data_IF_234427806452
#
_entry.id   IF_234427806452
#
_cell.length_a   1.000
_cell.length_b   1.000
_cell.length_c   1.000
_cell.angle_alpha   90.00
_cell.angle_beta   90.00
_cell.angle_gamma   90.00
#
_symmetry.space_group_name_H-M   'P 1'
#
loop_
_entity.id
_entity.type
_entity.pdbx_description
1 polymer ?
#
# COMPACT_ATOMS: atom_id res chain seq x y z
N UNK A 1 19.19 28.27 -3.75
CA UNK A 1 18.20 29.34 -3.14
C UNK A 1 17.65 28.34 -2.42
N UNK A 2 17.71 28.09 -1.22
CA UNK A 2 17.05 26.71 -0.69
C UNK A 2 15.69 26.74 -0.51
N UNK A 3 15.42 25.32 -0.91
CA UNK A 3 14.17 25.19 -0.80
C UNK A 3 13.72 25.23 0.75
N UNK A 4 13.00 26.38 1.11
CA UNK A 4 12.17 26.07 2.49
C UNK A 4 11.24 24.78 2.25
N UNK A 5 11.96 23.66 2.74
CA UNK A 5 10.65 22.38 3.67
C UNK A 5 9.53 23.22 4.08
N UNK A 6 8.13 23.15 3.14
CA UNK A 6 7.14 23.27 3.80
C UNK A 6 6.86 22.60 5.40
N UNK A 7 6.65 23.22 6.42
CA UNK A 7 6.27 22.88 7.68
C UNK A 7 4.89 21.86 7.38
N UNK A 8 4.72 20.80 6.86
CA UNK A 8 3.28 20.07 6.97
C UNK A 8 2.50 19.85 8.30
N UNK A 9 2.98 20.55 9.40
CA UNK A 9 2.59 20.51 10.70
C UNK A 9 1.13 21.23 10.64
N UNK A 10 0.49 21.72 9.51
CA UNK A 10 -0.40 22.18 9.38
C UNK A 10 -1.69 22.15 8.62
N UNK A 11 -1.34 20.84 7.97
CA UNK A 11 -2.10 19.97 7.22
C UNK A 11 -3.56 19.26 7.71
N UNK A 12 -4.49 19.38 6.99
CA UNK A 12 -5.79 18.62 7.82
C UNK A 12 -5.25 17.23 7.23
N UNK A 13 -5.77 16.11 7.89
CA UNK A 13 -5.54 14.35 7.25
C UNK A 13 -6.24 13.57 7.91
N UNK A 14 -7.55 14.57 7.96
CA UNK A 14 -8.67 13.74 8.50
C UNK A 14 -9.22 13.23 7.44
N UNK A 15 -9.06 13.25 6.25
CA UNK A 15 -9.56 12.82 4.70
C UNK A 15 -8.39 12.89 4.03
N UNK A 16 -7.55 11.84 4.32
CA UNK A 16 -6.53 12.23 3.04
C UNK A 16 -6.84 11.01 2.07
N UNK A 17 -6.74 11.59 1.07
CA UNK A 17 -6.66 10.50 -0.30
C UNK A 17 -5.49 10.63 -0.99
N UNK A 18 -4.94 9.14 -1.11
CA UNK A 18 -3.59 8.99 -1.79
C UNK A 18 -3.87 8.85 -3.23
N UNK A 19 -3.32 9.07 -4.44
CA UNK A 19 -3.10 8.99 -6.00
C UNK A 19 -1.49 8.09 -6.34
N UNK A 20 -1.40 7.13 -6.64
CA UNK A 20 0.17 6.93 -6.77
C UNK A 20 -0.11 5.95 -7.99
N UNK A 21 0.69 5.98 -8.93
CA UNK A 21 1.42 6.00 -9.90
C UNK A 21 2.80 5.01 -10.36
N UNK A 22 2.86 4.85 -11.79
CA UNK A 22 4.18 3.26 -11.81
C UNK A 22 5.64 3.94 -11.28
N UNK A 23 5.42 5.38 -10.70
CA UNK A 23 7.26 5.35 -10.11
C UNK A 23 6.76 5.32 -8.76
N UNK A 24 5.74 5.08 -8.46
CA UNK A 24 5.65 4.26 -6.65
C UNK A 24 5.99 2.73 -6.51
N UNK A 25 5.33 1.86 -7.31
CA UNK A 25 6.17 0.83 -8.14
C UNK A 25 7.26 0.53 -7.74
N UNK A 26 7.90 1.37 -9.32
CA UNK A 26 9.36 1.61 -9.34
C UNK A 26 9.94 1.98 -7.96
N UNK A 27 9.73 3.10 -7.28
CA UNK A 27 10.54 3.25 -6.05
C UNK A 27 10.46 2.22 -5.10
N UNK A 28 9.45 1.04 -5.17
CA UNK A 28 9.06 -0.17 -3.55
C UNK A 28 10.02 -1.07 -4.25
N UNK A 29 10.06 -1.48 -5.95
CA UNK A 29 11.22 -2.08 -6.23
C UNK A 29 11.94 -1.76 -7.69
N UNK A 30 13.23 -1.53 -7.85
CA UNK A 30 14.04 -1.51 -9.25
C UNK A 30 13.34 -2.14 -10.42
N UNK A 31 12.94 -3.25 -9.54
CA UNK A 31 12.57 -4.08 -11.07
C UNK A 31 11.75 -3.76 -12.21
N UNK A 32 10.44 -3.26 -11.25
CA UNK A 32 8.98 -2.76 -11.45
C UNK A 32 9.05 -1.31 -12.84
N UNK A 33 8.56 -1.25 -13.56
CA UNK A 33 8.82 -0.43 -14.96
C UNK A 33 8.00 0.44 -14.69
N UNK A 34 8.58 1.95 -15.10
CA UNK A 34 7.58 3.01 -15.88
C UNK A 34 7.51 2.78 -17.21
N UNK A 35 6.42 3.62 -17.63
CA UNK A 35 6.03 3.14 -18.89
C UNK A 35 7.08 3.22 -20.36
N UNK A 36 8.19 4.13 -19.94
CA UNK A 36 9.17 4.13 -20.84
C UNK A 36 10.04 2.42 -20.84
N UNK A 37 10.44 2.41 -19.58
CA UNK A 37 10.52 0.71 -19.05
C UNK A 37 10.15 -0.33 -19.75
N UNK A 38 8.91 -0.21 -19.57
CA UNK A 38 7.50 -1.10 -19.72
C UNK A 38 7.91 -1.29 -21.67
N UNK A 39 7.66 -0.18 -22.59
CA UNK A 39 7.97 0.06 -24.05
C UNK A 39 8.98 -0.94 -24.57
N UNK A 40 10.19 -0.50 -24.15
CA UNK A 40 11.39 -1.15 -24.34
C UNK A 40 11.60 -2.83 -23.83
N UNK A 41 10.79 -3.36 -22.62
CA UNK A 41 11.07 -4.76 -22.39
C UNK A 41 10.00 -5.07 -23.54
N UNK A 42 8.55 -4.84 -23.48
CA UNK A 42 8.23 -5.11 -25.01
C UNK A 42 8.23 -4.97 -26.30
N UNK A 43 9.44 -3.90 -26.79
CA UNK A 43 9.97 -4.49 -27.92
C UNK A 43 10.92 -5.70 -27.78
N UNK A 44 11.41 -6.05 -26.95
CA UNK A 44 13.06 -7.07 -26.92
C UNK A 44 12.01 -8.32 -26.55
N UNK A 45 10.56 -8.48 -25.96
CA UNK A 45 9.70 -9.38 -26.11
C UNK A 45 9.00 -9.54 -27.09
N UNK A 46 8.53 -8.57 -28.54
CA UNK A 46 8.08 -8.88 -29.65
C UNK A 46 8.75 -9.41 -30.74
N UNK A 47 9.77 -9.12 -30.44
CA UNK A 47 10.73 -10.12 -31.75
C UNK A 47 10.82 -11.26 -32.01
N UNK A 48 10.79 -11.92 -31.03
CA UNK A 48 10.40 -13.61 -30.52
C UNK A 48 8.76 -13.87 -30.34
N UNK A 49 7.90 -13.47 -30.51
CA UNK A 49 6.97 -12.84 -30.74
C UNK A 49 5.86 -13.92 -32.06
N UNK A 50 4.89 -14.45 -31.84
CA UNK A 50 3.90 -14.51 -33.33
C UNK A 50 3.54 -13.28 -33.88
N UNK A 51 3.23 -12.85 -32.78
CA UNK A 51 2.21 -11.29 -32.67
C UNK A 51 3.43 -10.46 -34.14
N UNK A 52 4.41 -10.20 -34.24
CA UNK A 52 5.58 -9.79 -34.70
C UNK A 52 5.27 -9.76 -36.05
N UNK A 53 4.70 -10.93 -36.66
CA UNK A 53 4.15 -11.34 -38.11
C UNK A 53 2.82 -10.33 -38.26
N UNK A 54 2.06 -9.23 -37.68
CA UNK A 54 0.84 -8.89 -37.99
C UNK A 54 1.75 -7.32 -38.07
N UNK A 55 2.82 -6.77 -37.54
CA UNK A 55 3.33 -5.88 -37.68
C UNK A 55 3.28 -5.46 -39.33
N UNK A 56 3.49 -3.96 -39.34
CA UNK A 56 3.51 -3.34 -41.35
C UNK A 56 5.19 -3.83 -40.88
N UNK A 57 5.48 -3.28 -42.50
CA UNK A 57 6.85 -3.41 -42.33
C UNK A 57 7.94 -2.15 -41.84
N UNK A 58 7.19 -0.59 -41.54
CA UNK A 58 7.97 0.22 -41.07
C UNK A 58 8.05 -0.44 -39.36
N UNK A 59 6.86 -0.24 -38.39
CA UNK A 59 6.79 -1.15 -37.39
C UNK A 59 7.93 -1.88 -37.49
N UNK A 60 7.65 -3.38 -37.58
CA UNK A 60 8.65 -3.87 -37.70
C UNK A 60 10.10 -3.41 -38.05
N UNK A 61 10.37 -2.99 -38.38
CA UNK A 61 11.98 -2.48 -39.07
C UNK A 61 12.71 -1.15 -37.72
N UNK A 62 11.77 -0.70 -36.71
CA UNK A 62 11.38 0.08 -35.32
C UNK A 62 11.59 -0.81 -34.65
N UNK A 63 10.70 -2.09 -34.17
CA UNK A 63 11.06 -3.03 -33.30
C UNK A 63 12.40 -4.04 -33.43
N UNK A 64 12.62 -4.24 -34.89
CA UNK A 64 13.60 -5.01 -35.15
C UNK A 64 15.46 -4.05 -34.61
N UNK A 65 14.66 -2.64 -34.86
CA UNK A 65 15.92 -1.79 -34.15
C UNK A 65 15.81 -1.56 -32.71
N UNK A 66 15.55 -2.27 -31.63
CA UNK A 66 14.59 -1.56 -30.32
C UNK A 66 14.23 -0.42 -30.20
N UNK A 67 13.20 -0.33 -30.97
CA UNK A 67 12.38 1.05 -31.00
C UNK A 67 10.95 1.09 -31.30
N UNK A 68 10.45 1.25 -29.91
CA UNK A 68 8.82 1.76 -29.89
C UNK A 68 8.13 2.23 -31.18
N UNK A 69 7.54 1.59 -31.79
CA UNK A 69 6.54 2.46 -33.04
C UNK A 69 5.94 3.45 -32.77
N UNK A 70 6.21 5.21 -33.37
CA UNK A 70 6.04 6.33 -32.59
C UNK A 70 6.67 6.78 -31.95
N UNK A 71 7.31 6.39 -31.49
CA UNK A 71 8.72 6.50 -30.04
C UNK A 71 8.05 6.65 -29.02
N UNK A 72 6.44 6.14 -28.70
CA UNK A 72 6.15 6.44 -27.11
C UNK A 72 5.04 5.02 -27.43
N UNK A 73 4.98 4.34 -26.01
CA UNK A 73 4.04 3.34 -26.10
C UNK A 73 2.72 3.35 -26.00
N UNK A 74 1.91 4.54 -25.56
CA UNK A 74 1.11 4.83 -25.18
C UNK A 74 0.76 5.44 -26.83
N UNK A 75 1.13 6.11 -27.61
CA UNK A 75 0.40 6.72 -29.23
C UNK A 75 0.71 5.66 -29.89
N UNK A 76 1.41 4.17 -29.74
CA UNK A 76 1.44 3.31 -30.48
C UNK A 76 0.55 2.09 -30.21
N UNK A 77 -0.27 2.07 -28.78
CA UNK A 77 -0.96 1.28 -28.49
C UNK A 77 -2.58 1.81 -28.70
N UNK A 78 -2.71 3.20 -28.69
CA UNK A 78 -3.84 3.97 -28.97
C UNK A 78 -4.16 3.58 -31.13
N UNK A 79 -2.91 3.94 -31.39
CA UNK A 79 -2.89 3.44 -33.12
C UNK A 79 -3.48 2.13 -33.57
N UNK A 80 -3.19 0.83 -32.59
CA UNK A 80 -3.55 -0.16 -32.63
C UNK A 80 -4.97 -0.14 -32.18
N UNK A 81 -5.21 0.71 -31.15
CA UNK A 81 -6.70 0.33 -30.59
C UNK A 81 -7.69 0.88 -31.58
N UNK A 82 -7.50 2.54 -31.88
CA UNK A 82 -8.38 3.34 -32.63
C UNK A 82 -8.51 2.67 -33.80
N UNK A 83 -10.22 2.94 -34.48
CA UNK A 83 -10.53 2.66 -36.02
C UNK A 83 -9.75 4.18 -36.51
N UNK A 84 -8.73 3.66 -37.24
CA UNK A 84 -8.27 4.62 -38.33
C UNK A 84 -8.88 5.07 -39.37
N UNK A 85 -9.15 5.94 -39.78
CA UNK A 85 -10.17 6.57 -41.01
C UNK A 85 -9.58 6.17 -42.45
N UNK A 86 -8.19 5.77 -42.74
CA UNK A 86 -7.61 5.43 -43.69
C UNK A 86 -7.41 3.52 -43.70
N UNK A 87 -7.59 3.00 -42.58
CA UNK A 87 -7.69 1.42 -43.03
C UNK A 87 -9.12 0.81 -43.13
N UNK A 88 -9.16 0.29 -43.64
CA UNK A 88 -10.36 -0.64 -44.23
C UNK A 88 -10.76 -1.50 -43.26
N UNK A 89 -11.71 -2.17 -43.12
CA UNK A 89 -12.19 -2.62 -42.15
C UNK A 89 -11.53 -3.81 -41.53
N UNK A 90 -11.29 -5.43 -42.30
CA UNK A 90 -9.84 -6.18 -42.57
C UNK A 90 -8.80 -5.36 -41.65
N UNK A 91 -8.19 -4.40 -42.29
CA UNK A 91 -6.70 -3.92 -41.42
C UNK A 91 -7.25 -3.23 -40.17
N UNK A 92 -8.29 -2.59 -39.53
CA UNK A 92 -8.68 -2.41 -38.24
C UNK A 92 -8.77 -3.71 -37.26
N UNK A 93 -9.35 -4.65 -37.92
CA UNK A 93 -9.54 -6.04 -37.12
C UNK A 93 -8.32 -6.59 -36.86
N UNK A 94 -7.09 -6.52 -37.89
CA UNK A 94 -5.86 -6.82 -37.70
C UNK A 94 -4.95 -5.99 -36.86
N UNK A 95 -4.88 -4.49 -37.05
CA UNK A 95 -4.66 -3.81 -35.84
C UNK A 95 -5.06 -3.91 -34.31
N UNK A 96 -6.45 -4.75 -34.41
CA UNK A 96 -7.48 -4.38 -33.15
C UNK A 96 -6.94 -5.82 -32.49
N UNK A 97 -6.66 -7.06 -33.28
CA UNK A 97 -5.82 -8.14 -32.81
C UNK A 97 -4.59 -7.91 -32.49
N UNK A 98 -3.84 -7.47 -33.14
CA UNK A 98 -1.95 -6.95 -32.43
C UNK A 98 -2.24 -6.03 -31.57
N UNK A 99 -2.93 -5.36 -31.18
CA UNK A 99 -3.27 -4.38 -29.80
C UNK A 99 -3.97 -5.11 -28.87
N UNK A 100 -4.39 -6.37 -29.17
CA UNK A 100 -4.76 -7.42 -27.80
C UNK A 100 -3.70 -7.96 -27.12
N UNK A 101 -2.98 -9.08 -28.84
CA UNK A 101 -1.29 -9.32 -28.40
C UNK A 101 -0.32 -8.89 -27.37
N UNK A 102 -0.30 -7.40 -28.34
CA UNK A 102 1.06 -6.43 -27.48
C UNK A 102 -0.03 -6.30 -25.93
N UNK A 103 -0.72 -5.82 -25.62
CA UNK A 103 -1.14 -5.36 -24.57
C UNK A 103 -1.06 -6.57 -23.16
N UNK A 104 -1.65 -7.88 -24.05
CA UNK A 104 -1.64 -8.99 -23.39
C UNK A 104 0.28 -9.22 -22.48
N UNK A 105 0.96 -9.17 -24.03
CA UNK A 105 2.85 -9.28 -23.27
C UNK A 105 2.74 -8.52 -22.15
N UNK A 106 2.49 -6.59 -22.15
CA UNK A 106 2.85 -5.81 -21.52
C UNK A 106 2.35 -6.33 -20.03
N UNK A 107 0.97 -6.81 -19.94
CA UNK A 107 0.67 -7.29 -18.65
C UNK A 107 1.54 -8.40 -18.27
N UNK A 108 1.98 -9.48 -19.24
CA UNK A 108 2.97 -10.25 -18.77
C UNK A 108 4.23 -9.93 -18.22
N UNK A 109 4.98 -8.74 -18.90
CA UNK A 109 5.86 -8.36 -18.31
C UNK A 109 5.72 -7.74 -16.78
N UNK A 110 4.91 -7.03 -16.76
CA UNK A 110 4.27 -6.35 -15.22
C UNK A 110 4.08 -7.38 -13.95
N UNK A 111 3.88 -8.11 -14.81
CA UNK A 111 3.40 -9.59 -13.65
C UNK A 111 4.86 -10.23 -13.73
N UNK A 112 5.87 -10.30 -14.49
CA UNK A 112 7.23 -11.04 -14.21
C UNK A 112 7.99 -10.02 -13.10
N UNK A 113 8.05 -8.80 -13.58
CA UNK A 113 8.79 -7.72 -12.74
C UNK A 113 8.14 -7.68 -11.11
N UNK A 114 7.02 -7.91 -10.81
CA UNK A 114 6.40 -7.76 -9.81
C UNK A 114 6.56 -9.16 -9.11
N UNK A 115 6.91 -10.37 -9.65
CA UNK A 115 7.01 -11.39 -8.59
C UNK A 115 8.52 -11.14 -8.71
N UNK A 116 9.45 -10.72 -9.59
CA UNK A 116 11.03 -10.00 -8.69
C UNK A 116 10.95 -9.40 -7.87
N UNK A 117 10.12 -8.38 -7.81
CA UNK A 117 9.73 -7.43 -6.65
C UNK A 117 9.68 -8.59 -5.38
N UNK A 118 8.41 -9.48 -5.44
CA UNK A 118 8.36 -9.66 -4.21
C UNK A 118 8.92 -10.77 -3.61
N UNK A 119 9.79 -11.38 -4.41
CA UNK A 119 10.91 -12.23 -3.54
C UNK A 119 12.02 -11.92 -2.90
N UNK A 120 11.63 -10.44 -2.90
CA UNK A 120 12.71 -9.66 -1.83
C UNK A 120 11.66 -9.47 -0.98
N UNK A 121 12.21 -8.82 0.51
CA UNK A 121 12.09 -8.29 1.78
C UNK A 121 11.25 -6.84 1.66
N UNK A 122 10.14 -6.81 1.94
CA UNK A 122 9.62 -5.66 2.10
C UNK A 122 10.42 -4.49 2.12
N UNK A 123 9.90 -3.53 1.46
CA UNK A 123 10.34 -2.04 2.03
C UNK A 123 10.34 -1.33 3.77
N UNK A 124 11.27 -1.20 3.99
CA UNK A 124 10.24 -0.80 5.18
C UNK A 124 9.80 0.73 5.58
N UNK A 125 9.74 1.46 4.23
CA UNK A 125 9.26 2.73 4.16
C UNK A 125 7.71 2.25 3.83
N UNK A 126 7.54 1.06 2.85
CA UNK A 126 6.51 0.96 2.30
C UNK A 126 5.42 -0.02 3.04
N UNK A 127 6.14 -0.73 4.16
CA UNK A 127 5.74 -1.32 4.81
C UNK A 127 4.85 -0.32 6.20
N UNK A 128 5.63 0.42 6.77
CA UNK A 128 5.51 2.06 7.41
C UNK A 128 4.04 2.60 7.18
N UNK A 129 4.00 3.14 5.68
CA UNK A 129 3.29 3.78 4.80
C UNK A 129 1.83 3.16 4.73
N UNK A 130 2.05 1.83 4.41
CA UNK A 130 1.11 0.70 4.60
C UNK A 130 0.18 0.68 5.64
N UNK A 131 0.98 0.46 6.58
CA UNK A 131 0.28 0.83 8.12
C UNK A 131 -0.46 1.94 8.64
N UNK A 132 0.62 3.15 8.01
CA UNK A 132 -0.14 4.57 8.10
C UNK A 132 -1.77 4.63 7.09
N UNK A 133 -1.51 4.23 6.05
CA UNK A 133 -2.67 4.04 5.29
C UNK A 133 -3.80 3.29 6.07
N UNK A 134 -3.36 2.05 6.53
CA UNK A 134 -4.46 1.24 7.17
C UNK A 134 -4.93 1.99 8.69
N UNK A 135 -4.08 2.55 9.34
CA UNK A 135 -4.74 2.85 11.08
C UNK A 135 -5.63 4.39 10.94
N UNK A 136 -5.33 4.90 9.43
CA UNK A 136 -5.84 6.79 9.13
C UNK A 136 -7.43 6.23 7.94
N UNK A 137 -7.89 4.86 8.11
CA UNK A 137 -8.80 4.35 6.75
C UNK A 137 -8.27 4.82 5.65
N UNK A 138 -7.22 5.62 5.35
CA UNK A 138 -7.11 6.61 3.69
C UNK A 138 -7.74 5.49 2.73
N UNK A 139 -7.69 6.70 1.80
CA UNK A 139 -8.31 6.04 0.67
C UNK A 139 -6.91 6.80 -0.22
N UNK A 140 -7.02 5.39 -1.12
CA UNK A 140 -5.80 4.98 -1.72
C UNK A 140 -6.22 4.75 -3.61
N UNK A 141 -6.04 5.52 -4.20
CA UNK A 141 -6.67 5.70 -6.01
C UNK A 141 -4.94 4.99 -6.48
N UNK A 142 -5.23 4.05 -7.29
CA UNK A 142 -4.04 3.70 -8.25
C UNK A 142 -4.18 3.41 -9.30
N UNK A 143 -3.52 3.65 -10.52
CA UNK A 143 -3.58 3.04 -11.75
C UNK A 143 -2.54 2.27 -11.90
N UNK A 144 -2.08 1.44 -11.41
CA UNK A 144 -0.64 0.58 -11.39
C UNK A 144 -1.66 -0.62 -11.64
N UNK A 145 -1.13 -1.45 -12.01
CA UNK A 145 -1.52 -2.88 -12.44
C UNK A 145 -0.94 -3.76 -11.38
N UNK A 146 -0.24 -3.91 -10.67
CA UNK A 146 0.54 -4.53 -9.56
C UNK A 146 -0.21 -4.49 -8.24
N UNK A 147 0.02 -5.51 -7.18
CA UNK A 147 -0.94 -5.56 -6.39
C UNK A 147 0.39 -5.43 -4.58
N UNK A 148 1.13 -4.35 -5.24
CA UNK A 148 2.75 -4.65 -4.11
C UNK A 148 2.18 -3.70 -2.78
N UNK A 149 0.90 -3.09 -2.81
CA UNK A 149 -0.21 -2.67 -1.26
C UNK A 149 -0.65 -3.74 -1.18
N UNK A 150 -1.30 -4.77 -1.97
CA UNK A 150 -2.17 -5.59 -1.09
C UNK A 150 -0.99 -6.51 -0.71
N UNK A 151 -0.05 -7.10 -1.20
CA UNK A 151 0.73 -8.33 -0.98
C UNK A 151 1.55 -7.28 0.30
N UNK A 152 2.10 -6.21 0.56
CA UNK A 152 2.78 -5.70 1.94
C UNK A 152 1.47 -5.49 3.03
N UNK A 153 0.16 -5.35 3.08
CA UNK A 153 -1.14 -5.64 3.38
C UNK A 153 -0.79 -6.83 4.12
N UNK A 154 -0.78 -7.89 3.87
CA UNK A 154 -0.97 -9.33 3.91
C UNK A 154 -0.05 -9.80 4.73
N UNK A 155 1.51 -9.14 4.24
CA UNK A 155 2.65 -9.55 4.93
C UNK A 155 2.66 -8.90 6.04
N UNK A 156 2.19 -7.53 6.76
CA UNK A 156 2.21 -7.30 7.74
C UNK A 156 1.46 -7.75 8.79
N UNK A 157 0.13 -8.86 7.74
CA UNK A 157 -0.50 -8.93 8.51
C UNK A 157 -1.77 -7.95 9.83
N UNK A 158 -1.62 -7.15 9.48
CA UNK A 158 -2.49 -5.77 10.09
C UNK A 158 -3.85 -6.32 10.34
N UNK A 159 -3.39 -6.12 12.04
CA UNK A 159 -5.01 -6.34 12.65
C UNK A 159 -5.54 -5.32 13.46
N UNK A 160 -6.69 -5.44 13.23
CA UNK A 160 -7.27 -4.23 13.99
C UNK A 160 -7.63 -4.81 15.64
N UNK A 161 -6.93 -4.38 16.61
CA UNK A 161 -7.40 -4.96 17.85
C UNK A 161 -8.47 -5.03 18.47
N UNK A 162 -9.66 -4.38 17.76
CA UNK A 162 -11.01 -4.92 18.39
C UNK A 162 -11.46 -6.30 17.63
N UNK A 163 -10.84 -6.28 16.11
CA UNK A 163 -11.01 -7.10 15.36
C UNK A 163 -10.58 -8.88 16.22
N UNK A 164 -9.24 -8.73 16.49
CA UNK A 164 -8.51 -9.75 16.72
C UNK A 164 -9.19 -10.17 18.03
N UNK A 165 -10.20 -9.57 18.74
CA UNK A 165 -10.82 -10.30 20.09
C UNK A 165 -11.92 -11.15 19.22
N UNK A 166 -12.49 -11.09 18.65
CA UNK A 166 -13.56 -11.91 17.26
C UNK A 166 -13.11 -12.58 16.25
N UNK A 167 -12.02 -12.19 15.73
CA UNK A 167 -11.39 -13.06 14.67
C UNK A 167 -10.15 -13.95 15.36
N UNK A 168 -10.44 -14.99 15.41
CA UNK A 168 -9.31 -16.29 15.50
C UNK A 168 -8.39 -16.70 14.82
N UNK A 169 -8.67 -15.92 13.65
CA UNK A 169 -8.08 -16.18 12.00
C UNK A 169 -7.30 -15.22 10.87
N UNK A 170 -7.63 -13.90 11.14
CA UNK A 170 -7.43 -13.23 10.07
C UNK A 170 -7.22 -11.68 10.28
N UNK A 171 -6.35 -11.45 9.76
CA UNK A 171 -5.55 -10.02 9.42
C UNK A 171 -6.02 -9.28 8.21
N UNK A 172 -5.95 -8.24 8.16
CA UNK A 172 -6.24 -7.40 6.65
C UNK A 172 -6.19 -8.27 5.10
N UNK A 173 -7.12 -8.71 4.50
CA UNK A 173 -6.64 -9.04 3.10
C UNK A 173 -7.01 -8.25 2.12
N UNK A 174 -6.87 -8.83 1.05
CA UNK A 174 -7.16 -7.84 -0.55
C UNK A 174 -8.16 -7.26 -0.43
N UNK A 175 -8.72 -8.62 0.06
CA UNK A 175 -10.95 -8.41 -0.10
C UNK A 175 -10.80 -7.03 0.42
N UNK A 176 -10.55 -7.28 1.97
CA UNK A 176 -10.79 -5.98 2.83
C UNK A 176 -10.49 -4.67 2.22
N UNK A 177 -9.31 -4.85 1.87
CA UNK A 177 -8.50 -3.22 1.34
C UNK A 177 -9.70 -3.11 -0.25
N UNK A 178 -10.03 -3.54 -1.21
CA UNK A 178 -10.61 -3.46 -2.08
C UNK A 178 -12.44 -3.11 -2.09
N UNK A 179 -12.58 -3.40 -0.75
CA UNK A 179 -14.38 -3.34 -0.57
C UNK A 179 -14.71 -5.13 -1.18
N UNK A 180 -14.05 -5.36 -1.57
CA UNK A 180 -14.51 -6.97 -2.23
C UNK A 180 -15.15 -7.05 -3.68
N UNK A 181 -14.16 -5.24 -4.50
CA UNK A 181 -14.34 -5.27 -5.68
C UNK A 181 -12.95 -5.29 -6.73
N UNK A 182 -13.11 -6.18 -7.13
CA UNK A 182 -14.46 -7.07 -8.33
C UNK A 182 -14.55 -8.35 -6.93
N UNK A 183 -15.87 -8.80 -7.49
CA UNK A 183 -15.92 -9.89 -6.42
C UNK A 183 -15.24 -11.35 -6.28
N UNK A 184 -14.10 -11.60 -5.16
CA UNK A 184 -13.74 -13.01 -5.79
C UNK A 184 -14.96 -14.33 -6.19
N UNK A 185 -14.71 -15.23 -6.52
CA UNK A 185 -14.96 -16.50 -6.77
C UNK A 185 -15.15 -17.05 -5.47
N UNK A 186 -16.93 -17.81 -4.88
CA UNK A 186 -16.54 -18.83 -3.60
C UNK A 186 -15.45 -19.99 -3.96
N UNK A 187 -14.69 -19.86 -3.22
CA UNK A 187 -13.85 -20.83 -2.71
C UNK A 187 -14.62 -21.92 -2.00
N UNK A 188 -14.27 -23.32 -2.66
CA UNK A 188 -14.42 -24.48 -2.10
C UNK A 188 -14.53 -24.72 -0.71
N UNK A 189 -15.41 -25.03 0.58
CA UNK A 189 -15.44 -24.77 1.55
C UNK A 189 -15.74 -23.09 2.15
N UNK A 190 -15.44 -21.95 1.25
CA UNK A 190 -15.35 -20.88 2.63
C UNK A 190 -16.72 -20.68 3.11
N UNK A 191 -17.57 -21.33 3.47
CA UNK A 191 -18.76 -20.67 4.02
C UNK A 191 -18.79 -19.19 4.70
N UNK A 192 -17.49 -18.85 5.49
CA UNK A 192 -17.52 -17.67 5.66
C UNK A 192 -17.36 -16.74 5.01
N UNK A 193 -18.25 -15.83 5.10
CA UNK A 193 -18.00 -14.42 4.55
C UNK A 193 -16.94 -13.79 6.11
N UNK A 194 -15.72 -13.04 4.95
CA UNK A 194 -14.78 -12.28 5.91
C UNK A 194 -15.62 -11.71 6.53
N UNK A 195 -15.49 -11.39 7.65
CA UNK A 195 -15.70 -10.02 8.82
C UNK A 195 -15.00 -8.76 7.89
N UNK A 196 -15.98 -7.72 8.27
CA UNK A 196 -15.16 -6.48 6.98
C UNK A 196 -14.49 -5.63 8.15
N UNK A 197 -13.29 -5.90 7.78
CA UNK A 197 -12.39 -4.85 9.16
C UNK A 197 -12.34 -3.38 8.17
N UNK A 198 -12.44 -2.40 8.95
CA UNK A 198 -12.30 -1.04 8.87
C UNK A 198 -10.75 -1.27 8.46
N UNK A 199 -10.20 -1.02 7.27
CA UNK A 199 -8.76 -0.64 6.86
C UNK A 199 -8.90 0.23 5.67
N UNK A 200 -7.33 0.88 5.25
CA UNK A 200 -7.75 1.59 4.19
C UNK A 200 -8.47 1.62 2.72
N UNK A 201 -9.04 1.90 2.15
CA UNK A 201 -9.87 1.71 1.12
C UNK A 201 -8.69 1.46 -0.40
N UNK A 202 -8.61 0.81 -1.29
CA UNK A 202 -7.92 0.43 -2.26
C UNK A 202 -8.49 0.87 -3.58
N UNK A 203 -8.80 1.67 -4.34
CA UNK A 203 -9.41 1.63 -5.33
C UNK A 203 -8.66 1.57 -6.50
N UNK A 204 -8.61 0.34 -7.55
CA UNK A 204 -7.60 0.43 -8.51
C UNK A 204 -8.36 0.87 -10.11
N UNK A 205 -8.08 1.74 -10.72
CA UNK A 205 -8.25 2.86 -11.76
C UNK A 205 -8.15 2.13 -13.02
N UNK A 206 -7.57 1.43 -13.40
CA UNK A 206 -6.44 0.58 -14.34
C UNK A 206 -6.88 -1.00 -14.67
N UNK A 207 -7.59 -2.20 -13.76
CA UNK A 207 -7.67 -3.06 -13.41
C UNK A 207 -6.61 -3.25 -12.20
N UNK A 208 -5.84 -4.55 -12.59
CA UNK A 208 -5.07 -5.54 -11.51
C UNK A 208 -5.05 -6.58 -12.46
N UNK A 209 -3.67 -6.95 -12.15
CA UNK A 209 -2.54 -8.45 -12.30
C UNK A 209 -3.37 -9.26 -12.04
N UNK A 210 -4.03 -9.19 -10.59
CA UNK A 210 -5.27 -10.69 -10.11
C UNK A 210 -6.92 -10.13 -10.48
N UNK A 211 -6.54 -9.84 -11.82
CA UNK A 211 -8.18 -9.05 -11.98
C UNK A 211 -8.28 -9.97 -13.53
N UNK A 212 -9.49 -10.53 -13.47
CA UNK A 212 -9.85 -11.62 -14.86
C UNK A 212 -11.47 -11.19 -15.21
N UNK A 213 -11.30 -11.24 -16.45
CA UNK A 213 -13.10 -10.82 -17.07
C UNK A 213 -12.74 -11.47 -18.31
N UNK A 214 -14.01 -11.45 -18.89
CA UNK A 214 -14.40 -11.81 -20.46
C UNK A 214 -14.36 -10.64 -21.32
N UNK A 215 -13.86 -10.45 -22.31
CA UNK A 215 -13.63 -9.20 -23.06
C UNK A 215 -15.31 -9.11 -24.09
N UNK A 216 -16.50 -9.44 -23.52
CA UNK A 216 -17.69 -8.78 -24.03
C UNK A 216 -18.37 -7.57 -23.36
N UNK A 217 -18.56 -6.56 -24.85
CA UNK A 217 -18.80 -5.80 -24.14
C UNK A 217 -19.83 -5.14 -23.47
N UNK A 218 -20.76 -6.18 -22.93
CA UNK A 218 -21.86 -6.35 -22.56
C UNK A 218 -22.41 -7.56 -21.10
N UNK A 219 -21.28 -7.29 -20.57
CA UNK A 219 -21.06 -8.63 -19.25
C UNK A 219 -20.94 -7.93 -17.95
N UNK A 220 -22.12 -7.01 -17.65
CA UNK A 220 -22.42 -6.24 -16.25
C UNK A 220 -21.44 -6.98 -14.90
N UNK A 221 -21.04 -8.15 -15.17
CA UNK A 221 -20.66 -8.90 -13.66
C UNK A 221 -19.16 -10.27 -14.13
N UNK A 222 -18.31 -9.80 -15.37
CA UNK A 222 -17.32 -10.42 -16.09
C UNK A 222 -15.76 -10.59 -15.29
N UNK A 223 -15.78 -9.37 -14.12
CA UNK A 223 -14.83 -9.08 -13.53
C UNK A 223 -14.75 -9.86 -12.00
N UNK A 224 -13.54 -10.80 -12.36
CA UNK A 224 -13.44 -11.34 -11.11
C UNK A 224 -11.80 -11.58 -10.57
N UNK A 225 -11.85 -11.10 -9.12
CA UNK A 225 -10.47 -11.22 -8.61
C UNK A 225 -10.32 -13.17 -7.93
N UNK A 226 -9.29 -13.22 -8.68
CA UNK A 226 -8.82 -14.26 -8.48
C UNK A 226 -7.63 -14.53 -7.37
N UNK A 227 -7.05 -15.69 -6.97
CA UNK A 227 -6.29 -16.08 -5.96
C UNK A 227 -5.40 -14.80 -5.57
N UNK A 228 -5.18 -14.20 -4.43
CA UNK A 228 -4.09 -12.73 -4.13
C UNK A 228 -2.59 -13.10 -4.86
N UNK A 229 -2.21 -12.31 -5.35
CA UNK A 229 -1.00 -12.11 -5.03
C UNK A 229 -0.01 -12.11 -3.75
N UNK A 230 0.88 -13.23 -3.41
CA UNK A 230 1.21 -14.01 -2.74
C UNK A 230 1.86 -12.14 -1.63
N UNK A 231 2.14 -12.69 -0.40
CA UNK A 231 3.31 -11.89 0.61
C UNK A 231 4.52 -11.68 -0.02
N UNK A 232 5.10 -10.71 0.58
CA UNK A 232 6.11 -10.59 0.25
C UNK A 232 7.02 -11.74 0.73
N UNK A 233 8.44 -12.27 0.01
CA UNK A 233 9.39 -13.29 0.31
C UNK A 233 8.42 -14.71 -0.23
N UNK A 234 7.70 -14.29 -1.30
CA UNK A 234 6.90 -15.52 -2.32
C UNK A 234 7.27 -15.38 -3.54
N UNK A 235 7.18 -16.54 -4.27
CA UNK A 235 6.89 -16.81 -5.53
C UNK A 235 5.93 -17.41 -6.37
N UNK A 236 4.59 -16.55 -5.98
CA UNK A 236 3.15 -17.21 -6.22
C UNK A 236 3.55 -16.17 -7.45
N UNK A 237 2.27 -16.76 -8.67
CA UNK A 237 2.01 -16.11 -9.48
C UNK A 237 0.77 -15.97 -9.56
N UNK A 238 -0.21 -14.78 -10.00
CA UNK A 238 -1.88 -15.03 -10.11
C UNK A 238 -1.60 -15.44 -10.99
N UNK A 239 -3.06 -16.59 -10.77
CA UNK A 239 -3.48 -17.61 -11.34
C UNK A 239 -4.94 -17.37 -12.18
N UNK A 240 -4.90 -17.26 -13.27
CA UNK A 240 -6.56 -17.26 -13.84
C UNK A 240 -7.21 -18.31 -13.11
N UNK A 241 -8.80 -17.71 -12.38
CA UNK A 241 -9.31 -18.70 -11.74
C UNK A 241 -10.31 -19.77 -13.07
N UNK A 242 -10.64 -19.70 -14.10
CA UNK A 242 -11.56 -19.97 -15.02
C UNK A 242 -10.72 -20.03 -16.39
N UNK A 243 -10.64 -21.00 -17.44
CA UNK A 243 -10.48 -21.01 -18.36
C UNK A 243 -10.93 -20.14 -19.24
N UNK A 244 -10.87 -19.06 -20.34
CA UNK A 244 -11.92 -18.68 -21.00
C UNK A 244 -11.77 -17.41 -20.66
N UNK A 245 -11.11 -16.87 -19.59
CA UNK A 245 -11.12 -15.27 -18.91
C UNK A 245 -9.50 -14.63 -19.19
N UNK A 246 -9.47 -13.72 -19.34
CA UNK A 246 -7.92 -12.67 -19.84
C UNK A 246 -8.26 -11.63 -18.64
N UNK A 247 -6.56 -11.34 -18.31
CA UNK A 247 -6.20 -10.53 -17.78
C UNK A 247 -6.89 -9.08 -17.31
N UNK A 248 -7.56 -8.17 -16.66
CA UNK A 248 -8.44 -6.90 -16.99
C UNK A 248 -7.56 -6.22 -16.99
N UNK A 249 -6.45 -5.23 -17.17
CA UNK A 249 -5.77 -4.77 -17.70
C UNK A 249 -6.65 -3.07 -18.59
N UNK A 250 -6.47 -1.69 -18.07
CA UNK A 250 -6.80 -0.95 -18.92
C UNK A 250 -5.63 -0.39 -19.24
N UNK A 251 -5.31 -0.94 -20.94
CA UNK A 251 -3.28 -0.57 -21.12
C UNK A 251 -3.21 1.10 -21.68
N UNK A 252 -2.21 1.47 -21.51
CA UNK A 252 -2.03 3.05 -21.51
C UNK A 252 -2.46 3.47 -22.95
N UNK A 253 -3.53 4.08 -23.27
CA UNK A 253 -3.99 4.35 -24.43
C UNK A 253 -5.10 6.01 -23.97
N UNK A 254 -4.90 6.88 -24.73
CA UNK A 254 -5.37 8.13 -24.85
C UNK A 254 -7.10 8.03 -24.88
N UNK A 255 -7.40 7.11 -25.39
CA UNK A 255 -8.74 6.99 -25.75
C UNK A 255 -9.61 5.63 -24.91
N UNK A 256 -9.78 5.56 -23.46
CA UNK A 256 -9.87 4.68 -22.71
C UNK A 256 -11.47 4.59 -22.52
N UNK A 257 -12.26 4.87 -23.54
CA UNK A 257 -13.53 5.11 -23.82
C UNK A 257 -14.83 4.29 -23.71
N UNK A 258 -13.71 3.22 -24.71
CA UNK A 258 -14.26 1.65 -24.78
C UNK A 258 -14.01 0.61 -23.52
N UNK A 259 -12.99 1.04 -22.70
CA UNK A 259 -12.48 0.34 -21.11
C UNK A 259 -13.83 0.79 -20.44
N UNK A 260 -13.84 1.94 -19.91
CA UNK A 260 -15.08 2.55 -19.05
C UNK A 260 -16.03 1.93 -19.28
N UNK A 261 -16.79 1.33 -20.05
CA UNK A 261 -17.81 0.80 -20.50
C UNK A 261 -18.05 -0.76 -19.50
N UNK A 262 -16.81 -0.98 -18.51
CA UNK A 262 -17.31 -1.78 -18.09
C UNK A 262 -17.90 -0.98 -16.49
N UNK A 263 -19.07 -1.40 -16.23
CA UNK A 263 -19.63 -1.17 -14.93
C UNK A 263 -18.81 -1.27 -13.82
N UNK A 264 -17.95 -2.24 -13.26
CA UNK A 264 -17.02 -2.25 -12.02
C UNK A 264 -16.18 -1.24 -12.33
N UNK A 265 -15.62 -0.62 -13.70
CA UNK A 265 -14.27 -0.01 -13.35
C UNK A 265 -15.36 1.50 -13.44
N UNK A 266 -15.99 1.87 -14.06
CA UNK A 266 -17.34 2.82 -13.96
C UNK A 266 -17.25 3.09 -12.48
N UNK A 267 -17.68 2.12 -11.81
CA UNK A 267 -18.05 2.17 -10.29
C UNK A 267 -17.06 2.79 -9.50
N UNK A 268 -15.59 1.87 -9.73
CA UNK A 268 -14.18 2.55 -9.03
C UNK A 268 -14.00 3.65 -9.50
N UNK A 269 -14.18 4.35 -10.52
CA UNK A 269 -13.58 5.84 -10.55
C UNK A 269 -15.13 7.11 -10.17
N UNK A 270 -16.23 6.62 -10.04
CA UNK A 270 -17.37 6.74 -9.27
C UNK A 270 -17.02 7.24 -7.72
N UNK A 271 -16.25 5.83 -7.09
CA UNK A 271 -15.69 6.03 -5.68
C UNK A 271 -14.61 7.01 -5.84
N UNK A 272 -13.35 6.70 -6.92
CA UNK A 272 -13.14 7.76 -6.79
C UNK A 272 -12.76 9.23 -6.93
N UNK A 273 -13.75 9.55 -7.53
CA UNK A 273 -14.59 11.02 -8.03
C UNK A 273 -15.05 11.33 -6.52
N UNK A 274 -15.93 10.57 -5.98
CA UNK A 274 -16.32 10.79 -4.40
C UNK A 274 -15.19 11.10 -3.24
N UNK A 275 -14.26 10.58 -3.45
CA UNK A 275 -13.18 10.28 -2.22
C UNK A 275 -12.50 11.23 -2.36
N UNK A 276 -11.94 12.23 -3.79
CA UNK A 276 -11.32 13.01 -4.06
C UNK A 276 -12.15 14.28 -3.73
N UNK A 277 -13.63 14.10 -4.17
CA UNK A 277 -14.72 15.60 -3.59
C UNK A 277 -14.60 15.92 -2.08
N UNK A 278 -13.86 14.59 -1.08
CA UNK A 278 -13.99 14.59 0.40
C UNK A 278 -12.59 14.74 0.69
N UNK A 279 -11.92 14.99 0.03
CA UNK A 279 -10.87 14.58 0.57
C UNK A 279 -10.23 16.26 1.54
N UNK A 280 -9.53 16.13 2.50
CA UNK A 280 -9.12 17.47 2.79
C UNK A 280 -7.25 17.51 3.17
N UNK A 281 -6.99 16.59 2.42
CA UNK A 281 -5.87 16.85 1.59
C UNK A 281 -5.69 15.83 0.70
N UNK A 282 -4.57 16.09 -1.05
CA UNK A 282 -4.70 14.68 -1.79
C UNK A 282 -2.96 14.39 -1.87
N UNK A 283 -2.48 13.12 -2.21
CA UNK A 283 -0.94 13.38 -2.14
C UNK A 283 -0.99 12.67 -3.61
N UNK A 284 -0.07 12.92 -4.47
CA UNK A 284 0.61 12.20 -5.56
C UNK A 284 1.62 11.67 -5.62
N UNK A 285 1.84 10.64 -5.20
CA UNK A 285 3.00 9.42 -5.34
C UNK A 285 3.19 8.82 -6.60
N UNK A 286 4.51 9.13 -6.89
CA UNK A 286 5.21 8.71 -7.98
C UNK A 286 4.19 8.63 -9.29
N UNK A 287 3.59 9.35 -9.69
CA UNK A 287 2.44 9.51 -10.85
C UNK A 287 2.93 10.83 -11.53
N UNK A 288 3.19 10.46 -12.73
CA UNK A 288 3.80 11.75 -13.44
C UNK A 288 2.84 12.47 -14.46
N UNK A 289 1.16 12.02 -13.87
CA UNK A 289 0.04 12.78 -14.46
C UNK A 289 0.26 13.10 -16.44
N UNK A 290 0.66 12.10 -17.02
CA UNK A 290 1.20 12.29 -18.14
C UNK A 290 0.01 13.26 -19.00
N UNK A 291 0.45 14.02 -20.09
CA UNK A 291 -0.74 14.99 -20.75
C UNK A 291 -1.63 14.16 -21.47
N UNK A 292 -1.55 12.83 -21.93
CA UNK A 292 -2.49 12.11 -22.05
C UNK A 292 -3.21 11.47 -21.62
N UNK A 293 -2.99 11.68 -19.87
CA UNK A 293 -3.95 10.81 -19.18
C UNK A 293 -4.84 12.20 -18.90
N UNK A 294 -5.89 12.11 -19.99
CA UNK A 294 -6.94 13.46 -20.00
C UNK A 294 -8.18 13.03 -18.58
N UNK A 295 -8.40 11.93 -19.18
CA UNK A 295 -9.45 11.25 -17.53
C UNK A 295 -9.17 11.54 -15.95
N UNK A 296 -7.49 10.74 -16.30
CA UNK A 296 -7.11 11.35 -14.27
C UNK A 296 -7.05 12.99 -14.17
N UNK A 297 -6.30 13.53 -15.37
CA UNK A 297 -6.52 15.20 -15.15
C UNK A 297 -8.38 15.73 -15.10
N UNK A 298 -9.26 14.71 -15.92
CA UNK A 298 -10.45 15.55 -15.57
C UNK A 298 -10.91 14.92 -14.10
N UNK A 299 -10.71 13.79 -13.78
CA UNK A 299 -11.30 13.45 -12.35
C UNK A 299 -10.67 14.57 -11.17
N UNK A 300 -9.35 14.87 -11.37
CA UNK A 300 -8.68 15.75 -10.24
C UNK A 300 -9.24 17.01 -10.92
N UNK A 301 -9.82 17.68 -11.61
CA UNK A 301 -9.97 19.07 -12.22
C UNK A 301 -12.00 19.49 -11.73
N UNK A 302 -12.21 18.10 -11.60
CA UNK A 302 -14.05 17.97 -11.51
C UNK A 302 -14.38 18.38 -10.04
N UNK A 303 -13.50 17.48 -9.66
CA UNK A 303 -14.00 16.93 -8.46
C UNK A 303 -12.91 17.31 -7.34
N UNK A 304 -11.36 17.87 -7.24
CA UNK A 304 -10.97 18.21 -6.10
C UNK A 304 -11.40 19.86 -5.72
N UNK A 305 -11.70 20.04 -4.40
CA UNK A 305 -12.32 21.12 -4.03
C UNK A 305 -11.11 22.05 -4.16
N UNK A 306 -11.46 23.35 -4.87
CA UNK A 306 -10.21 24.38 -4.81
C UNK A 306 -9.32 24.66 -3.84
N UNK A 307 -9.92 24.63 -2.47
CA UNK A 307 -8.97 24.99 -1.24
C UNK A 307 -8.09 23.51 -0.36
N UNK A 308 -8.09 22.16 -1.49
CA UNK A 308 -8.07 21.30 -1.04
C UNK A 308 -6.31 21.08 -1.42
N UNK A 309 -5.18 21.27 -0.21
CA UNK A 309 -4.00 21.13 -0.38
C UNK A 309 -3.78 19.81 -1.64
N UNK A 310 -2.82 19.55 -2.45
CA UNK A 310 -2.16 18.84 -3.24
C UNK A 310 -0.71 18.74 -3.21
N UNK A 311 -0.28 17.79 -2.37
CA UNK A 311 1.07 17.52 -2.28
C UNK A 311 1.64 16.35 -3.08
N UNK A 312 2.87 16.42 -3.95
CA UNK A 312 3.55 15.68 -5.26
C UNK A 312 5.08 14.92 -4.55
N UNK A 313 5.04 13.87 -4.49
CA UNK A 313 6.22 12.60 -3.74
C UNK A 313 6.37 12.32 -5.12
N UNK A 314 7.68 12.86 -5.66
CA UNK A 314 7.81 12.45 -7.13
C UNK A 314 9.41 13.01 -7.40
N UNK A 315 10.33 12.40 -8.05
CA UNK A 315 11.47 12.93 -8.50
C UNK A 315 11.72 14.36 -8.99
N UNK A 316 10.54 13.91 -10.24
CA UNK A 316 10.60 14.80 -11.16
C UNK A 316 8.98 16.16 -11.06
N UNK A 317 8.97 16.02 -9.70
CA UNK A 317 8.07 16.64 -8.81
C UNK A 317 7.97 18.69 -9.80
N UNK A 318 9.05 18.99 -9.84
CA UNK A 318 9.03 20.45 -10.22
C UNK A 318 7.77 20.66 -11.43
N UNK A 319 8.05 19.70 -12.64
CA UNK A 319 7.74 19.80 -14.02
C UNK A 319 6.10 18.89 -13.34
N UNK A 320 5.77 18.30 -12.52
CA UNK A 320 4.74 17.48 -12.73
C UNK A 320 3.62 19.00 -11.79
N UNK A 321 3.88 19.70 -10.52
CA UNK A 321 3.59 20.77 -9.98
C UNK A 321 3.22 22.05 -10.71
N UNK A 322 4.56 22.12 -11.96
CA UNK A 322 3.94 23.56 -12.84
C UNK A 322 2.92 22.71 -14.10
N UNK A 323 3.00 21.77 -14.31
CA UNK A 323 1.67 21.40 -15.59
C UNK A 323 0.25 21.19 -14.42
N UNK A 324 0.41 20.97 -13.29
CA UNK A 324 -0.84 21.07 -12.61
C UNK A 324 -1.53 22.49 -12.36
N UNK A 325 -0.31 23.29 -12.32
CA UNK A 325 -0.74 24.78 -12.21
C UNK A 325 -1.85 25.60 -13.07
N UNK A 326 -1.19 24.85 -14.54
CA UNK A 326 -1.88 25.28 -15.40
C UNK A 326 -3.06 25.09 -15.84
N UNK A 327 -4.06 24.05 -14.49
CA UNK A 327 -5.59 23.77 -15.05
C UNK A 327 -6.23 23.50 -13.67
N UNK A 328 -5.32 23.18 -12.23
CA UNK A 328 -5.94 23.17 -10.81
C UNK A 328 -5.64 24.57 -10.62
N UNK A 329 -6.47 25.44 -9.18
CA UNK A 329 -6.43 26.50 -8.86
C UNK A 329 -6.02 26.22 -7.36
N UNK A 330 -5.80 24.79 -6.85
CA UNK A 330 -5.36 24.62 -5.68
C UNK A 330 -4.26 24.94 -5.55
N UNK A 331 -3.72 25.19 -4.04
CA UNK A 331 -2.55 24.89 -3.32
C UNK A 331 -1.57 23.78 -3.92
N UNK A 332 -0.48 23.61 -4.60
CA UNK A 332 -0.08 22.58 -5.05
C UNK A 332 1.51 22.87 -4.59
N UNK A 333 1.86 21.76 -3.59
CA UNK A 333 3.31 21.60 -2.90
C UNK A 333 4.24 20.49 -3.50
N UNK A 334 5.50 20.89 -4.01
CA UNK A 334 6.13 19.97 -4.45
C UNK A 334 7.06 19.83 -3.02
N UNK A 335 6.78 18.06 -2.67
CA UNK A 335 8.12 17.47 -1.66
C UNK A 335 9.35 16.94 -2.13
N UNK A 336 10.12 17.69 -3.04
CA UNK A 336 11.03 17.08 -3.88
C UNK A 336 12.19 16.10 -2.95
N UNK A 337 12.28 14.77 -3.19
CA UNK A 337 13.17 14.18 -3.16
C UNK A 337 14.70 14.62 -3.46
N UNK A 338 15.03 15.56 -3.78
CA UNK A 338 16.56 15.74 -4.41
C UNK A 338 17.36 15.09 -3.42
N UNK A 339 17.94 14.57 -3.92
CA UNK A 339 19.14 12.79 -3.02
C UNK A 339 18.52 11.36 -2.32
N UNK A 340 17.98 10.71 -3.76
CA UNK A 340 17.75 9.79 -3.61
C UNK A 340 18.22 8.75 -2.20
N UNK A 341 19.72 8.93 -2.56
CA UNK A 341 20.64 7.96 -1.74
C UNK A 341 20.19 7.82 -0.18
N UNK A 342 19.17 8.65 0.58
CA UNK A 342 18.94 8.60 1.31
C UNK A 342 17.36 8.43 1.64
N UNK A 343 16.62 7.84 0.95
CA UNK A 343 14.79 8.39 0.81
C UNK A 343 14.42 8.10 1.94
N UNK A 344 14.66 6.73 2.93
CA UNK A 344 13.87 7.18 4.09
C UNK A 344 13.45 8.54 4.55
N UNK A 345 14.12 9.12 4.70
CA UNK A 345 14.30 10.56 5.60
C UNK A 345 12.80 11.19 4.78
N UNK A 346 12.69 11.75 3.94
CA UNK A 346 11.42 12.52 3.25
C UNK A 346 10.22 11.38 3.68
N UNK A 347 9.94 10.77 3.04
CA UNK A 347 8.86 9.42 3.51
C UNK A 347 8.97 9.60 5.02
N UNK A 348 9.69 9.31 5.98
CA UNK A 348 9.54 9.51 7.26
C UNK A 348 9.62 10.56 8.14
N UNK A 349 10.09 11.76 7.34
CA UNK A 349 9.79 13.00 7.85
C UNK A 349 7.66 13.39 7.41
N UNK A 350 7.50 12.66 6.24
CA UNK A 350 6.11 12.98 5.86
C UNK A 350 5.63 12.06 6.68
N UNK A 351 5.78 10.91 7.03
CA UNK A 351 5.09 9.94 8.25
C UNK A 351 5.53 10.35 9.26
N UNK A 352 6.53 11.22 9.77
CA UNK A 352 6.37 11.70 11.12
C UNK A 352 5.69 13.11 11.42
N UNK A 353 5.48 13.43 10.17
CA UNK A 353 4.31 14.69 10.34
C UNK A 353 3.05 13.91 10.51
N UNK A 354 2.93 12.98 9.80
CA UNK A 354 1.30 11.89 9.64
C UNK A 354 1.29 11.29 11.47
N UNK A 355 2.30 10.77 12.05
CA UNK A 355 2.63 10.95 13.28
C UNK A 355 2.48 11.50 14.60
N UNK A 356 2.75 12.53 13.98
CA UNK A 356 2.67 13.62 14.65
C UNK A 356 0.77 13.93 14.88
N UNK A 357 0.69 14.02 14.01
CA UNK A 357 -0.96 14.13 13.66
C UNK A 357 -1.84 13.48 13.86
N UNK A 358 -1.34 12.01 14.26
CA UNK A 358 -1.98 10.80 14.89
C UNK A 358 -2.10 11.18 16.19
N UNK A 359 -0.93 11.17 16.53
CA UNK A 359 -0.93 11.21 18.24
C UNK A 359 -1.74 12.65 18.65
N UNK A 360 -2.19 13.47 18.11
CA UNK A 360 -3.24 14.80 18.44
C UNK A 360 -4.20 14.11 18.65
N UNK A 361 -4.66 13.40 17.90
CA UNK A 361 -6.28 12.33 18.09
C UNK A 361 -6.49 11.42 19.46
N UNK A 362 -7.31 10.94 19.79
CA UNK A 362 -7.58 10.43 20.86
C UNK A 362 -7.39 8.96 20.53
N UNK A 363 -6.15 8.08 20.40
CA UNK A 363 -5.55 6.71 20.64
C UNK A 363 -7.20 6.38 21.46
N UNK A 364 -7.98 5.39 20.87
CA UNK A 364 -8.57 4.62 22.13
C UNK A 364 -7.87 3.49 22.45
N UNK A 365 -7.41 3.50 23.72
CA UNK A 365 -6.80 2.48 24.49
C UNK A 365 -8.19 1.65 25.16
N UNK A 366 -8.53 0.57 24.65
CA UNK A 366 -9.40 -0.17 25.13
C UNK A 366 -8.92 -1.10 26.26
N UNK A 367 -9.40 -0.89 28.04
CA UNK A 367 -8.85 -2.56 28.58
C UNK A 367 -9.53 -3.57 27.80
N UNK A 368 -9.33 -4.61 26.84
CA UNK A 368 -9.38 -5.95 27.09
C UNK A 368 -9.12 -6.79 27.69
N UNK A 369 -9.62 -7.69 27.68
CA UNK A 369 -9.60 -8.99 28.80
C UNK A 369 -8.23 -9.85 28.44
N UNK A 370 -6.75 -9.83 29.03
CA UNK A 370 -5.71 -10.58 28.52
C UNK A 370 -6.07 -12.45 28.74
N UNK A 371 -6.84 -13.10 27.99
CA UNK A 371 -7.39 -14.08 27.84
C UNK A 371 -6.86 -15.02 26.14
N UNK A 372 -6.28 -14.10 25.42
CA UNK A 372 -5.39 -14.69 23.91
C UNK A 372 -3.97 -14.96 24.02
N UNK A 373 -3.76 -16.12 23.53
CA UNK A 373 -2.37 -16.95 23.15
C UNK A 373 -2.13 -15.90 21.88
N UNK A 374 -1.00 -15.42 22.40
CA UNK A 374 -0.02 -14.36 21.07
C UNK A 374 0.67 -15.22 20.16
N UNK A 375 0.59 -14.78 18.82
CA UNK A 375 1.29 -15.16 17.79
C UNK A 375 3.03 -15.29 17.92
N UNK A 376 4.00 -16.78 18.32
CA UNK A 376 5.28 -16.35 18.43
C UNK A 376 5.71 -15.44 17.20
N UNK A 377 5.23 -14.90 16.25
CA UNK A 377 5.84 -13.66 14.78
C UNK A 377 5.38 -12.50 14.91
N UNK A 378 4.61 -12.20 15.86
CA UNK A 378 4.34 -11.04 16.45
C UNK A 378 5.75 -10.29 16.97
N UNK A 379 6.29 -9.42 15.95
CA UNK A 379 7.40 -8.03 16.27
C UNK A 379 6.91 -6.98 16.64
N UNK A 380 6.62 -6.35 17.79
CA UNK A 380 6.04 -5.25 18.85
C UNK A 380 6.85 -4.28 18.43
N UNK A 381 7.16 -3.39 17.25
CA UNK A 381 7.55 -2.19 17.39
C UNK A 381 7.27 -1.10 18.59
N UNK A 382 7.41 -0.77 19.31
CA UNK A 382 7.56 0.06 20.25
C UNK A 382 7.74 1.47 20.23
N UNK A 383 7.29 2.24 19.64
CA UNK A 383 7.85 3.38 19.69
C UNK A 383 7.63 4.75 21.00
N UNK A 384 8.33 5.01 21.59
CA UNK A 384 8.01 5.34 23.02
C UNK A 384 8.51 7.03 22.60
N UNK A 385 7.71 7.89 22.78
CA UNK A 385 7.22 9.57 22.25
C UNK A 385 8.65 10.36 23.21
N UNK A 386 9.29 9.94 23.86
CA UNK A 386 10.74 10.31 24.37
C UNK A 386 12.00 10.12 23.71
N UNK A 387 12.02 9.09 23.02
CA UNK A 387 12.95 7.98 21.81
C UNK A 387 14.06 7.46 22.82
N UNK A 388 13.18 6.56 23.68
CA UNK A 388 14.14 5.97 24.31
C UNK A 388 14.52 4.37 23.76
N UNK A 389 16.21 4.58 23.43
CA UNK A 389 16.32 3.43 23.07
C UNK A 389 17.00 2.48 23.99
N UNK A 390 16.57 1.22 24.10
CA UNK A 390 16.45 -0.07 25.03
C UNK A 390 18.17 -0.89 24.07
N UNK A 391 19.24 -1.15 25.08
CA UNK A 391 20.25 -2.12 24.47
C UNK A 391 19.54 -3.61 24.66
N UNK A 392 19.68 -4.03 23.98
CA UNK A 392 19.01 -5.57 24.47
C UNK A 392 20.24 -6.33 24.09
N UNK A 393 21.67 -6.41 23.86
CA UNK A 393 23.14 -7.08 23.76
C UNK A 393 23.20 -7.86 25.03
N UNK A 394 22.34 -8.95 25.18
CA UNK A 394 22.22 -9.75 26.28
C UNK A 394 20.92 -10.70 26.37
N UNK A 395 19.98 -9.95 25.67
CA UNK A 395 18.63 -11.23 25.95
C UNK A 395 19.01 -12.67 24.54
N UNK A 396 18.31 -13.60 24.96
CA UNK A 396 18.10 -14.36 24.27
C UNK A 396 17.07 -14.57 23.48
N UNK A 397 16.80 -15.48 22.23
CA UNK A 397 16.05 -15.14 21.32
C UNK A 397 14.57 -15.88 22.03
N UNK A 398 14.32 -16.11 23.48
CA UNK A 398 13.17 -16.80 24.04
C UNK A 398 12.61 -15.17 25.19
N UNK A 399 13.04 -14.18 25.36
CA UNK A 399 13.07 -13.30 25.67
C UNK A 399 11.86 -12.36 25.54
N UNK A 400 10.65 -12.51 26.36
CA UNK A 400 10.08 -11.26 26.02
C UNK A 400 9.92 -10.35 26.78
N UNK A 401 9.54 -8.71 26.49
CA UNK A 401 9.90 -7.42 26.84
C UNK A 401 8.51 -6.67 27.59
N UNK A 402 8.21 -6.52 28.76
CA UNK A 402 6.78 -5.80 28.72
C UNK A 402 7.13 -4.47 29.49
N UNK A 403 7.03 -3.79 28.72
CA UNK A 403 6.91 -1.98 29.44
C UNK A 403 5.65 -1.49 29.42
N UNK A 404 5.56 -1.01 30.95
CA UNK A 404 4.10 -0.48 31.23
C UNK A 404 4.61 0.97 31.75
N UNK A 405 3.53 1.82 30.69
CA UNK A 405 3.71 3.13 30.09
C UNK A 405 2.64 3.92 31.07
N UNK A 406 3.29 4.57 31.85
CA UNK A 406 2.14 4.66 33.16
C UNK A 406 1.88 6.31 32.74
N UNK A 407 0.80 7.06 32.51
CA UNK A 407 0.48 8.46 32.84
C UNK A 407 -0.06 8.30 34.28
N UNK A 408 0.08 9.47 34.81
CA UNK A 408 -0.43 9.97 36.34
C UNK A 408 -2.22 10.06 36.25
N UNK A 409 -2.41 9.44 36.52
CA UNK A 409 -4.30 9.59 36.98
C UNK A 409 -4.47 10.14 38.53
N UNK A 410 -5.22 11.28 38.58
CA UNK A 410 -5.37 12.25 39.69
C UNK A 410 -6.07 11.10 40.75
N UNK A 411 -5.79 11.14 41.98
CA UNK A 411 -6.39 10.59 43.11
C UNK A 411 -7.94 10.32 43.11
N UNK A 412 -8.18 9.02 43.07
CA UNK A 412 -9.23 8.03 43.90
C UNK A 412 -9.06 6.64 43.92
N UNK A 413 -9.39 6.71 45.14
CA UNK A 413 -9.29 5.78 46.40
C UNK A 413 -9.57 4.38 45.66
N UNK A 414 -8.24 3.05 45.28
CA UNK A 414 -9.27 2.01 45.16
C UNK A 414 -8.79 0.96 46.06
N UNK A 415 -9.41 0.33 47.16
CA UNK A 415 -8.93 -1.08 47.96
C UNK A 415 -8.22 -2.30 47.96
N UNK A 416 -7.00 -2.47 48.14
CA UNK A 416 -6.53 -3.59 47.84
C UNK A 416 -7.42 -5.03 48.12
N UNK A 417 -7.47 -5.93 47.25
CA UNK A 417 -8.49 -7.23 47.50
C UNK A 417 -6.79 -8.03 46.57
N UNK A 418 -6.13 -8.42 48.24
CA UNK A 418 -5.56 -9.93 48.24
C UNK A 418 -4.65 -10.31 47.11
N UNK A 419 -2.93 -10.32 47.15
CA UNK A 419 -2.73 -11.90 47.68
C UNK A 419 -0.91 -10.93 47.85
N UNK A 420 -0.10 -11.89 48.87
CA UNK A 420 1.12 -11.43 49.22
C UNK A 420 1.66 -11.93 48.28
N UNK A 421 2.87 -10.93 47.79
CA UNK A 421 3.60 -12.17 46.48
C UNK A 421 5.22 -12.83 47.36
N UNK A 422 5.06 -14.09 47.24
CA UNK A 422 6.22 -14.63 47.53
C UNK A 422 7.74 -13.90 47.19
N UNK A 423 8.56 -13.95 48.83
CA UNK A 423 9.70 -12.80 48.62
C UNK A 423 10.70 -13.92 47.69
N UNK A 424 10.53 -14.93 47.36
CA UNK A 424 11.25 -15.61 46.03
C UNK A 424 11.54 -15.50 45.28
N UNK A 425 10.08 -15.02 44.46
CA UNK A 425 10.09 -14.50 42.97
C UNK A 425 11.05 -13.33 42.77
N UNK A 426 11.13 -12.39 43.71
CA UNK A 426 11.56 -11.08 43.80
C UNK A 426 13.43 -11.18 44.02
N UNK A 427 13.92 -12.51 44.06
CA UNK A 427 15.21 -12.45 43.65
C UNK A 427 15.71 -13.08 42.26
N UNK A 428 14.65 -12.88 41.39
CA UNK A 428 15.11 -13.29 40.13
C UNK A 428 15.29 -12.38 39.09
N UNK A 429 14.74 -10.78 39.26
CA UNK A 429 15.14 -9.85 38.51
C UNK A 429 15.96 -9.37 38.34
N UNK A 430 16.30 -8.66 36.86
CA UNK A 430 16.97 -8.65 36.79
C UNK A 430 16.96 -7.23 36.12
N UNK A 431 17.78 -5.80 35.95
CA UNK A 431 17.45 -4.68 35.68
C UNK A 431 18.31 -4.48 34.61
N UNK A 432 17.72 -3.87 33.76
CA UNK A 432 18.58 -3.01 32.53
C UNK A 432 18.51 -1.67 32.56
N UNK A 433 19.82 -1.51 32.49
CA UNK A 433 20.43 -0.28 32.55
C UNK A 433 19.83 0.91 31.14
N UNK A 434 19.26 2.37 31.89
CA UNK A 434 18.76 2.69 30.25
C UNK A 434 19.96 3.89 30.25
N UNK A 435 19.88 4.83 29.00
CA UNK A 435 21.00 5.47 28.40
C UNK A 435 21.45 6.67 29.72
N UNK A 436 20.06 7.07 30.20
CA UNK A 436 20.02 7.95 31.06
C UNK A 436 20.44 7.42 32.51
N UNK A 437 20.27 6.06 32.97
CA UNK A 437 21.12 5.37 33.93
C UNK A 437 20.13 5.20 35.04
N UNK A 438 18.93 5.10 34.46
CA UNK A 438 17.18 4.16 35.28
C UNK A 438 17.82 2.97 35.36
N UNK A 439 17.12 2.20 36.32
CA UNK A 439 17.31 0.74 36.03
C UNK A 439 15.85 0.30 36.64
N UNK A 440 15.43 -0.26 35.01
CA UNK A 440 14.27 -0.66 34.93
C UNK A 440 14.00 -2.45 35.43
N UNK A 441 13.16 -2.69 36.07
CA UNK A 441 13.17 -4.22 36.35
C UNK A 441 12.67 -4.92 35.20
N UNK A 442 13.61 -6.12 34.94
CA UNK A 442 13.02 -7.33 33.98
C UNK A 442 13.36 -9.03 34.86
N UNK A 443 11.67 -8.88 34.46
CA UNK A 443 11.16 -10.17 34.59
C UNK A 443 11.67 -11.26 33.43
N UNK A 444 12.36 -12.26 33.85
CA UNK A 444 12.20 -14.05 33.19
C UNK A 444 11.07 -14.53 33.93
N UNK A 445 10.29 -15.66 32.89
CA UNK A 445 9.54 -16.32 32.92
C UNK A 445 10.05 -17.64 32.63
N UNK A 446 10.25 -18.45 33.63
CA UNK A 446 10.88 -19.61 33.25
C UNK A 446 9.83 -20.80 32.80
N UNK A 447 9.84 -21.26 31.78
CA UNK A 447 8.65 -21.79 31.03
C UNK A 447 8.34 -23.53 31.53
N UNK A 448 8.54 -23.61 32.90
CA UNK A 448 8.16 -25.13 33.32
C UNK A 448 7.52 -24.97 34.44
N UNK A 449 6.27 -25.02 34.50
CA UNK A 449 5.03 -25.97 34.66
C UNK A 449 3.83 -25.45 34.37
N UNK A 450 2.72 -26.89 34.54
CA UNK A 450 1.99 -27.07 33.80
C UNK A 450 0.83 -26.74 34.46
N UNK A 451 0.30 -25.56 35.13
CA UNK A 451 -0.61 -25.45 35.72
C UNK A 451 -1.65 -24.20 35.16
N UNK A 452 -2.58 -24.27 34.42
CA UNK A 452 -3.53 -23.21 33.82
C UNK A 452 -4.25 -22.04 35.22
N UNK A 453 -2.96 -21.56 35.59
CA UNK A 453 -3.87 -19.70 36.40
C UNK A 453 -2.43 -19.05 35.66
N UNK A 454 -2.86 -18.22 35.26
CA UNK A 454 -2.06 -16.78 35.00
C UNK A 454 -2.45 -16.05 36.32
N UNK A 455 -1.81 -15.21 37.01
CA UNK A 455 -1.73 -14.25 37.80
C UNK A 455 -1.29 -13.51 37.06
N UNK A 456 -1.77 -12.32 37.50
CA UNK A 456 -0.86 -10.78 36.59
C UNK A 456 -1.15 -9.95 37.66
N UNK A 457 0.55 -9.95 37.85
CA UNK A 457 0.77 -9.10 39.07
C UNK A 457 0.89 -7.13 38.45
N UNK A 458 -0.08 -6.37 39.20
CA UNK A 458 0.13 -4.96 38.87
C UNK A 458 1.11 -4.28 39.94
N UNK A 459 2.08 -3.87 39.40
CA UNK A 459 3.05 -3.15 40.36
C UNK A 459 2.85 -1.57 40.05
N UNK A 460 3.14 -1.00 40.94
CA UNK A 460 2.59 0.93 40.81
C UNK A 460 3.82 1.12 40.95
N UNK A 461 4.77 1.74 40.00
CA UNK A 461 5.93 2.52 40.81
C UNK A 461 6.08 4.09 41.09
N UNK A 462 6.60 4.24 42.42
CA UNK A 462 6.44 5.46 43.26
C UNK A 462 7.71 6.03 43.09
N UNK A 463 8.00 7.03 43.12
CA UNK A 463 9.20 7.85 43.18
C UNK A 463 9.74 7.57 44.37
N UNK A 464 11.57 6.99 43.84
CA UNK A 464 12.29 6.74 45.12
C UNK A 464 12.98 7.69 45.50
N UNK A 465 12.96 7.96 46.99
CA UNK A 465 13.81 9.05 47.86
C UNK A 465 15.19 8.81 47.42
N UNK A 466 16.11 10.00 47.45
CA UNK A 466 17.42 10.33 47.35
C UNK A 466 17.82 9.51 48.64
N UNK A 467 19.01 8.19 48.30
CA UNK A 467 19.97 7.49 48.59
C UNK A 467 20.81 8.58 49.50
N UNK A 468 21.00 9.21 50.51
CA UNK A 468 22.24 10.07 51.04
C UNK A 468 23.41 8.97 50.89
N UNK A 469 23.88 9.74 50.26
CA UNK A 469 25.93 8.95 50.73
C UNK A 469 26.08 8.74 52.31
#
# INVERSE_FOLDING_TARGET
>A
MGAVAGDASGLDLSKLVTIVGAGFSKHASPSMPVLTELGDALVARLRGHPAVDRLTTSERALVDSDRVPLGDLEAWLTSLATAQPYNTRPEQLRRRALFLDVAAIAGEIVAERERESLRAPVPHWLARLVTLWHYRRSTVLTFNYDTLIEATAETLSLIDAEVSAQNRLGGVTTRNLTRGFPPSLPGPGMEFAPVDVETLELVKLHGSLNWWGRSSANDLFSIVAGGAASSWETDAAHKCPMRGLSQVIVPPIADKSGQYGNSTIETLWLTAAQAIREASTIMLFGYSLPPSDTTATALLSENAPAQTPILVVDPCQQSIVERMREWLPNDIEGLGCENLDNHTIQVDRLLEGFERAAVSGPIPWHEGDAGGQLNPNCFVHIHTANGLKLDCSGLDADTHVLLAGGQAVSSGSVRPSGKAVDPNDLARCRFVRTEDGQQLPVYRFDRHQNTTEHSVVRVRAGPLAPVAS
#
